data_IF_870746184288
#
_entry.id   IF_870746184288
#
_cell.length_a   1.000
_cell.length_b   1.000
_cell.length_c   1.000
_cell.angle_alpha   90.00
_cell.angle_beta   90.00
_cell.angle_gamma   90.00
#
_symmetry.space_group_name_H-M   'P 1'
#
loop_
_entity.id
_entity.type
_entity.pdbx_description
1 polymer ?
#
# COMPACT_ATOMS: atom_id res chain seq x y z
N UNK A 1 -1.88 -4.73 -45.97
CA UNK A 1 -1.02 -4.61 -44.58
C UNK A 1 -1.71 -5.06 -43.57
N UNK A 2 -1.18 -6.51 -43.28
CA UNK A 2 -1.37 -7.02 -41.91
C UNK A 2 -0.54 -6.27 -40.61
N UNK A 3 -1.51 -5.54 -39.95
CA UNK A 3 -0.24 -5.20 -38.67
C UNK A 3 -0.72 -6.21 -38.02
N UNK A 4 0.56 -6.64 -38.10
CA UNK A 4 1.62 -7.96 -36.56
C UNK A 4 1.83 -6.94 -35.42
N UNK A 5 1.43 -6.67 -34.69
CA UNK A 5 1.45 -6.49 -33.49
C UNK A 5 1.97 -7.61 -32.73
N UNK A 6 3.54 -7.29 -32.44
CA UNK A 6 4.30 -7.81 -32.02
C UNK A 6 3.35 -8.71 -30.58
N UNK A 7 3.36 -9.66 -30.28
CA UNK A 7 3.10 -10.40 -28.62
C UNK A 7 3.95 -9.85 -28.03
N UNK A 8 5.19 -9.61 -28.03
CA UNK A 8 6.27 -9.66 -27.42
C UNK A 8 6.22 -8.14 -26.86
N UNK A 9 5.77 -6.94 -27.79
CA UNK A 9 6.03 -5.38 -27.27
C UNK A 9 4.27 -5.39 -26.58
N UNK A 10 3.17 -6.29 -26.66
CA UNK A 10 2.11 -6.22 -26.28
C UNK A 10 2.66 -6.68 -24.44
N UNK A 11 2.98 -7.70 -24.43
CA UNK A 11 3.59 -8.33 -23.24
C UNK A 11 4.36 -7.38 -22.40
N UNK A 12 5.44 -6.94 -23.13
CA UNK A 12 6.04 -5.88 -22.57
C UNK A 12 5.20 -4.51 -22.03
N UNK A 13 4.36 -3.55 -22.40
CA UNK A 13 3.78 -2.52 -22.11
C UNK A 13 3.12 -2.90 -21.37
N UNK A 14 1.67 -4.52 -21.53
CA UNK A 14 1.17 -4.40 -20.90
C UNK A 14 1.46 -4.80 -19.03
N UNK A 15 2.45 -5.59 -19.07
CA UNK A 15 3.67 -5.55 -17.78
C UNK A 15 4.21 -4.75 -16.76
N UNK A 16 4.71 -3.31 -17.29
CA UNK A 16 5.02 -2.32 -17.02
C UNK A 16 3.56 -1.60 -16.73
N UNK A 17 3.07 -1.57 -17.24
CA UNK A 17 1.72 -0.51 -17.14
C UNK A 17 1.17 -1.47 -15.88
N UNK A 18 1.05 -2.09 -15.58
CA UNK A 18 0.27 -2.88 -14.31
C UNK A 18 1.41 -2.68 -13.08
N UNK A 19 2.38 -2.28 -13.16
CA UNK A 19 3.43 -2.39 -12.08
C UNK A 19 3.34 -0.85 -11.64
N UNK A 20 3.50 0.50 -12.72
CA UNK A 20 3.24 1.23 -12.15
C UNK A 20 1.79 1.87 -11.89
N UNK A 21 0.88 1.26 -12.45
CA UNK A 21 -0.55 1.05 -11.98
C UNK A 21 -0.89 0.85 -10.47
N UNK A 22 -0.41 -0.34 -10.43
CA UNK A 22 0.44 -0.86 -8.90
C UNK A 22 0.98 0.47 -7.57
N UNK A 23 1.91 0.70 -8.64
CA UNK A 23 2.94 1.85 -7.83
C UNK A 23 2.05 3.24 -7.16
N UNK A 24 1.45 3.77 -8.28
CA UNK A 24 0.47 4.91 -7.99
C UNK A 24 -0.73 4.56 -6.98
N UNK A 25 -1.28 3.45 -7.22
CA UNK A 25 -2.82 3.12 -6.69
C UNK A 25 -1.91 3.03 -5.16
N UNK A 26 -1.11 2.65 -4.94
CA UNK A 26 -0.30 2.47 -3.42
C UNK A 26 0.10 3.61 -2.90
N UNK A 27 0.76 4.85 -3.73
CA UNK A 27 1.23 6.27 -3.42
C UNK A 27 -0.50 7.18 -3.14
N UNK A 28 -0.89 6.80 -4.12
CA UNK A 28 -2.43 7.68 -3.72
C UNK A 28 -3.25 7.16 -2.32
N UNK A 29 -3.14 5.78 -2.07
CA UNK A 29 -3.40 5.68 -0.95
C UNK A 29 -2.94 6.05 0.59
N UNK A 30 -1.66 5.97 0.34
CA UNK A 30 -1.00 6.81 1.42
C UNK A 30 -0.56 7.70 1.43
N UNK A 31 -0.70 8.88 0.45
CA UNK A 31 -1.08 9.86 0.42
C UNK A 31 -2.29 10.84 0.59
N UNK A 32 -3.43 9.34 0.75
CA UNK A 32 -4.46 10.42 1.45
C UNK A 32 -4.48 10.19 3.10
N UNK A 33 -4.25 8.59 3.30
CA UNK A 33 -3.97 8.63 4.93
C UNK A 33 -3.04 9.07 5.45
N UNK A 34 -2.06 9.59 4.89
CA UNK A 34 -0.90 10.43 5.29
C UNK A 34 -1.35 11.88 5.27
N UNK A 35 -2.10 12.21 4.81
CA UNK A 35 -2.72 13.91 4.75
C UNK A 35 -3.78 13.78 5.66
N UNK A 36 -4.73 12.69 6.06
CA UNK A 36 -5.70 12.63 6.86
C UNK A 36 -5.11 12.56 8.51
N UNK A 37 -3.81 11.87 8.69
CA UNK A 37 -3.05 11.60 9.72
C UNK A 37 -2.54 12.99 9.91
N UNK A 38 -1.61 13.67 9.20
CA UNK A 38 -0.99 14.56 9.23
C UNK A 38 -1.75 15.84 10.02
N UNK A 39 -3.92 15.61 9.67
CA UNK A 39 -4.68 16.75 10.11
C UNK A 39 -4.36 17.07 11.62
N UNK A 40 -4.40 15.75 12.07
CA UNK A 40 -4.30 15.86 13.66
C UNK A 40 -3.62 16.66 14.12
N UNK A 41 -2.63 17.02 13.72
CA UNK A 41 -1.27 17.69 13.87
C UNK A 41 -0.57 19.09 13.74
N UNK A 42 -0.17 19.67 14.77
CA UNK A 42 0.22 20.93 14.62
C UNK A 42 1.15 21.65 13.70
N UNK A 43 0.88 22.52 12.78
CA UNK A 43 1.58 22.56 11.38
C UNK A 43 3.23 22.43 11.67
N UNK A 44 3.82 22.42 13.20
CA UNK A 44 5.46 22.35 13.00
C UNK A 44 5.37 20.76 13.82
N UNK A 45 4.72 19.89 13.92
CA UNK A 45 4.90 18.60 14.03
C UNK A 45 4.55 17.70 13.04
N UNK A 46 4.19 17.88 11.94
CA UNK A 46 3.92 17.47 10.73
C UNK A 46 4.89 16.75 10.43
N UNK A 47 4.68 15.33 9.95
CA UNK A 47 5.83 14.33 9.74
C UNK A 47 5.18 14.73 7.90
N UNK A 48 6.22 13.57 7.38
CA UNK A 48 6.26 13.75 5.67
C UNK A 48 4.47 13.24 5.00
N UNK A 49 4.14 13.22 4.32
CA UNK A 49 2.60 12.74 3.81
C UNK A 49 2.96 11.26 3.26
N UNK A 50 4.11 11.23 2.87
CA UNK A 50 4.44 10.25 1.83
C UNK A 50 5.73 9.38 2.64
N UNK A 51 5.76 8.76 3.65
CA UNK A 51 7.39 8.10 4.07
C UNK A 51 7.67 7.26 3.22
N UNK A 52 8.84 7.54 2.51
CA UNK A 52 9.51 6.57 1.90
C UNK A 52 9.79 6.02 2.04
N UNK A 53 10.29 5.54 3.05
CA UNK A 53 10.91 3.97 3.96
C UNK A 53 9.19 3.23 3.67
N UNK A 54 8.14 3.72 4.05
CA UNK A 54 7.14 2.62 4.24
C UNK A 54 6.48 2.22 2.35
N UNK A 55 6.82 3.22 1.77
CA UNK A 55 6.56 3.01 0.29
C UNK A 55 7.49 2.25 -0.40
N UNK A 56 8.58 2.46 -0.16
CA UNK A 56 9.46 1.76 -0.92
C UNK A 56 9.24 -0.25 -0.22
N UNK A 57 9.10 -0.30 1.28
CA UNK A 57 8.91 -1.46 1.39
C UNK A 57 7.60 -1.98 1.37
N UNK A 58 6.48 -1.13 1.09
CA UNK A 58 4.66 -1.60 0.64
C UNK A 58 5.25 -2.32 -0.92
N UNK A 59 5.89 -1.23 -1.79
CA UNK A 59 5.93 -1.79 -2.67
C UNK A 59 6.37 -2.90 -3.29
N UNK A 60 7.94 -3.09 -2.18
CA UNK A 60 8.36 -4.24 -2.48
C UNK A 60 7.52 -5.73 -1.96
N UNK A 61 6.41 -5.13 -1.16
CA UNK A 61 5.88 -6.68 -0.90
C UNK A 61 4.45 -6.41 -1.56
N UNK A 62 4.16 -5.54 -2.40
CA UNK A 62 3.47 -5.97 -3.38
C UNK A 62 3.99 -6.65 -4.92
N UNK A 63 5.40 -6.43 -5.10
CA UNK A 63 5.97 -7.15 -6.04
C UNK A 63 6.14 -8.76 -5.72
N UNK A 64 6.73 -8.85 -4.27
CA UNK A 64 7.17 -9.91 -3.88
C UNK A 64 5.29 -10.93 -3.59
N UNK A 65 4.58 -10.47 -3.35
CA UNK A 65 3.02 -10.97 -3.71
C UNK A 65 2.51 -11.44 -4.61
N UNK A 66 2.92 -10.59 -5.63
CA UNK A 66 2.73 -10.84 -6.95
C UNK A 66 3.36 -11.55 -7.71
N UNK A 67 4.54 -11.84 -7.56
CA UNK A 67 5.46 -13.34 -7.67
C UNK A 67 4.62 -14.78 -7.35
N UNK A 68 3.77 -14.29 -6.20
CA UNK A 68 3.59 -15.90 -5.52
C UNK A 68 1.85 -15.71 -5.60
N UNK A 69 1.40 -15.16 -6.33
CA UNK A 69 -0.13 -14.87 -6.67
C UNK A 69 -0.88 -16.11 -7.23
N UNK A 70 0.31 -16.77 -7.16
CA UNK A 70 -0.32 -18.07 -7.96
C UNK A 70 -0.29 -19.63 -6.62
N UNK A 71 0.31 -19.53 -5.44
CA UNK A 71 0.56 -20.46 -4.86
C UNK A 71 -0.02 -20.03 -3.70
N UNK A 72 -0.95 -20.69 -2.99
CA UNK A 72 -1.71 -20.20 -1.73
C UNK A 72 -0.42 -20.61 -0.06
N UNK A 73 0.33 -21.39 -0.36
CA UNK A 73 1.16 -21.82 1.04
C UNK A 73 2.60 -20.35 0.79
N UNK A 74 2.74 -19.14 -0.02
CA UNK A 74 3.30 -18.31 -0.12
C UNK A 74 2.57 -17.40 -0.10
N UNK A 75 1.01 -17.30 -0.06
CA UNK A 75 0.40 -16.37 0.35
C UNK A 75 0.44 -16.18 2.51
N UNK A 76 -0.02 -17.64 2.47
CA UNK A 76 0.58 -18.15 4.29
C UNK A 76 1.50 -17.49 4.84
N UNK A 77 2.93 -17.59 4.28
CA UNK A 77 3.57 -17.35 4.83
C UNK A 77 4.10 -16.28 4.77
N UNK A 78 3.63 -15.30 3.86
CA UNK A 78 3.67 -13.74 3.62
C UNK A 78 2.56 -12.86 4.62
N UNK A 79 1.37 -13.22 5.14
CA UNK A 79 0.57 -13.40 5.89
C UNK A 79 1.36 -13.19 7.36
N UNK A 80 1.89 -14.70 8.01
CA UNK A 80 2.88 -14.39 8.78
C UNK A 80 3.71 -13.53 9.21
N UNK A 81 4.81 -13.24 7.92
CA UNK A 81 5.84 -12.38 7.95
C UNK A 81 5.29 -10.74 8.28
N UNK A 82 4.13 -10.27 7.78
CA UNK A 82 3.16 -8.85 7.86
C UNK A 82 2.90 -8.90 9.29
N UNK A 83 2.62 -9.96 10.11
CA UNK A 83 1.88 -10.25 11.53
C UNK A 83 3.52 -9.94 12.24
N UNK A 84 4.35 -10.81 12.20
CA UNK A 84 5.80 -10.62 12.95
C UNK A 84 6.37 -9.14 12.26
N UNK A 85 6.46 -8.45 11.48
CA UNK A 85 6.86 -7.09 10.69
C UNK A 85 6.21 -5.89 11.50
N UNK A 86 4.60 -6.02 11.47
CA UNK A 86 3.57 -5.65 12.75
C UNK A 86 3.86 -5.63 13.92
N UNK A 87 4.55 -6.86 14.37
CA UNK A 87 4.74 -6.75 16.11
C UNK A 87 6.44 -6.32 16.20
N UNK A 88 6.85 -6.64 15.42
CA UNK A 88 8.43 -5.83 15.57
C UNK A 88 8.47 -4.04 15.01
N UNK A 89 7.52 -3.81 13.89
CA UNK A 89 7.01 -2.30 13.78
C UNK A 89 6.63 -1.28 15.34
N UNK A 90 6.51 -2.20 16.24
CA UNK A 90 6.06 -1.19 17.50
C UNK A 90 7.35 -0.25 17.56
N UNK A 91 8.20 -0.86 17.21
CA UNK A 91 9.21 0.45 18.08
C UNK A 91 9.74 1.48 16.60
N UNK A 92 9.08 1.65 15.41
CA UNK A 92 9.43 2.29 14.02
C UNK A 92 8.49 3.67 14.69
N UNK A 93 8.47 4.86 14.60
CA UNK A 93 7.64 6.07 14.53
C UNK A 93 7.95 6.12 12.79
N UNK A 94 6.74 6.88 12.39
CA UNK A 94 5.09 6.83 13.20
C UNK A 94 4.53 5.52 13.51
N UNK A 95 4.07 5.44 14.54
CA UNK A 95 3.44 4.26 15.20
C UNK A 95 2.01 3.66 14.63
N UNK A 96 1.40 4.51 14.32
CA UNK A 96 -0.04 4.42 13.51
C UNK A 96 0.05 4.27 12.17
N UNK A 97 0.54 4.49 11.54
CA UNK A 97 0.03 4.74 9.77
C UNK A 97 0.81 3.48 9.16
N UNK A 98 1.36 2.39 10.29
CA UNK A 98 2.63 1.21 9.20
C UNK A 98 1.44 0.02 9.21
N UNK A 99 0.64 -0.07 10.45
CA UNK A 99 -0.31 -1.58 9.84
C UNK A 99 -1.13 -1.03 9.07
N UNK A 100 -2.09 -0.06 8.65
CA UNK A 100 -3.34 0.02 7.69
C UNK A 100 -2.57 0.24 5.99
N UNK A 101 -1.06 0.83 6.18
CA UNK A 101 -0.39 1.05 4.99
C UNK A 101 0.18 -0.52 4.30
N UNK A 102 0.37 -1.64 4.94
CA UNK A 102 1.12 -2.84 4.61
C UNK A 102 0.27 -3.66 4.69
N UNK A 103 -1.01 -3.66 5.23
CA UNK A 103 -2.24 -4.10 4.85
C UNK A 103 -3.17 -3.72 3.58
N UNK A 104 -3.10 -2.62 2.87
CA UNK A 104 -3.11 -1.71 2.07
C UNK A 104 -2.26 -2.70 0.31
N UNK A 105 -1.14 -2.51 1.00
CA UNK A 105 0.50 -3.41 0.39
C UNK A 105 -0.22 -4.59 0.27
N UNK A 106 -0.37 -5.70 0.92
CA UNK A 106 -0.43 -6.82 1.03
C UNK A 106 -1.67 -7.12 0.05
N UNK A 107 -2.73 -6.37 0.08
CA UNK A 107 -4.37 -6.71 -0.64
C UNK A 107 -4.46 -5.78 -2.04
N UNK A 108 -3.11 -5.34 -2.15
CA UNK A 108 -2.94 -4.98 -4.00
C UNK A 108 -1.96 -5.93 -4.65
N UNK A 109 -0.72 -6.51 -3.99
CA UNK A 109 -0.29 -7.17 -3.99
C UNK A 109 -0.68 -8.57 -4.31
N UNK A 110 -2.26 -9.21 -3.85
CA UNK A 110 -2.94 -10.50 -3.56
C UNK A 110 -3.80 -9.84 -5.10
N UNK A 111 -3.81 -8.72 -5.63
CA UNK A 111 -4.73 -8.18 -6.63
C UNK A 111 -6.17 -7.98 -6.11
N UNK A 112 -6.48 -7.91 -5.05
CA UNK A 112 -7.49 -7.48 -4.34
C UNK A 112 -7.89 -6.13 -3.85
N UNK A 113 -8.05 -5.50 -5.27
CA UNK A 113 -8.05 -3.72 -5.21
C UNK A 113 -9.36 -3.30 -4.47
N UNK A 114 -10.75 -4.09 -4.95
CA UNK A 114 -11.73 -3.39 -4.13
C UNK A 114 -11.86 -3.55 -2.76
N UNK A 115 -10.90 -4.31 -2.18
CA UNK A 115 -10.91 -4.84 -0.57
C UNK A 115 -9.58 -3.59 -0.02
N UNK A 116 -8.85 -3.37 -0.88
CA UNK A 116 -7.52 -2.36 -0.54
C UNK A 116 -8.33 -0.91 -0.85
N UNK A 117 -9.30 -0.54 -1.86
CA UNK A 117 -9.99 0.83 -1.84
C UNK A 117 -10.45 0.78 -0.35
N UNK A 118 -11.75 -0.18 -0.29
CA UNK A 118 -12.46 -0.19 0.68
C UNK A 118 -11.86 0.08 2.52
N UNK A 119 -10.45 -0.67 2.15
CA UNK A 119 -9.90 -0.32 3.51
C UNK A 119 -8.89 0.61 3.71
N UNK A 120 -8.48 1.56 2.43
CA UNK A 120 -8.07 2.59 2.37
C UNK A 120 -8.86 3.33 2.81
N UNK A 121 -10.60 3.48 2.37
CA UNK A 121 -11.71 4.41 2.90
C UNK A 121 -11.89 4.45 3.76
N UNK A 122 -11.89 3.67 4.57
CA UNK A 122 -12.36 3.24 6.09
C UNK A 122 -11.53 3.85 6.80
N UNK A 123 -9.83 3.63 6.70
CA UNK A 123 -8.82 3.88 7.34
C UNK A 123 -8.83 5.47 7.39
N UNK A 124 -9.06 6.54 5.83
CA UNK A 124 -9.13 7.98 5.86
C UNK A 124 -10.34 8.34 6.78
N UNK A 125 -11.77 7.43 6.73
CA UNK A 125 -12.72 7.83 7.48
C UNK A 125 -12.40 8.22 8.97
N UNK A 126 -11.98 6.81 9.65
CA UNK A 126 -11.53 6.58 10.86
C UNK A 126 -10.62 7.80 11.45
N UNK A 127 -9.49 8.60 10.85
CA UNK A 127 -8.70 8.91 10.67
C UNK A 127 -9.53 10.86 10.96
N UNK A 128 -10.11 10.63 9.45
CA UNK A 128 -10.98 11.99 9.70
C UNK A 128 -12.09 12.20 11.13
N UNK A 129 -12.54 11.18 11.56
CA UNK A 129 -13.40 11.51 12.46
C UNK A 129 -13.00 11.26 14.00
N UNK A 130 -12.08 10.95 14.31
CA UNK A 130 -10.57 9.90 15.56
C UNK A 130 -9.94 11.86 15.76
N UNK A 131 -9.46 12.30 15.00
CA UNK A 131 -8.75 13.99 14.47
C UNK A 131 -9.57 15.23 15.50
N UNK A 132 -11.08 14.51 15.33
CA UNK A 132 -11.77 15.67 16.10
C UNK A 132 -11.74 15.53 17.62
N UNK A 133 -11.45 14.07 18.20
CA UNK A 133 -12.29 13.86 19.92
C UNK A 133 -11.17 14.11 20.78
N UNK A 134 -9.65 14.69 20.12
CA UNK A 134 -8.02 15.25 20.57
C UNK A 134 -8.53 16.46 20.75
N UNK A 135 -9.08 17.13 20.94
CA UNK A 135 -9.78 18.56 21.62
C UNK A 135 -10.53 18.99 22.71
#
# INVERSE_FOLDING_TARGET
MTADTDPWLGALFHGWVHLVTLFLMLLVAYAIIGLCWNRGFRPADRGPVVPWASLILGFGLVLLLRRFNEDLLAAGIIAVAVIIGGLLSRNAEPRGLWVPAMLIAVLLGLGSNLSALLLTTATALVLLLSARQGR
#
